data_IF_193634126360
#
_entry.id   IF_193634126360
#
_cell.length_a   1.000
_cell.length_b   1.000
_cell.length_c   1.000
_cell.angle_alpha   90.00
_cell.angle_beta   90.00
_cell.angle_gamma   90.00
#
_symmetry.space_group_name_H-M   'P 1'
#
loop_
_entity.id
_entity.type
_entity.pdbx_description
1 polymer ?
#
# COMPACT_ATOMS: atom_id res chain seq x y z
N UNK A 1 -24.97 15.93 -27.02
CA UNK A 1 -24.85 15.29 -25.73
C UNK A 1 -23.71 13.60 -26.35
N UNK A 2 -22.62 13.87 -25.52
CA UNK A 2 -21.25 13.20 -26.01
C UNK A 2 -20.98 12.91 -24.23
N UNK A 3 -20.86 11.60 -23.84
CA UNK A 3 -19.69 11.76 -22.69
C UNK A 3 -19.06 9.83 -22.84
N UNK A 4 -18.42 10.42 -23.47
CA UNK A 4 -17.04 9.79 -23.87
C UNK A 4 -16.14 9.28 -22.98
N UNK A 5 -16.22 8.27 -22.26
CA UNK A 5 -15.86 8.33 -20.41
C UNK A 5 -14.25 7.57 -21.15
N UNK A 6 -12.87 8.67 -20.74
CA UNK A 6 -12.10 8.14 -21.02
C UNK A 6 -11.86 7.87 -19.32
N UNK A 7 -11.76 6.43 -19.04
CA UNK A 7 -11.18 6.50 -17.66
C UNK A 7 -10.62 4.91 -17.78
N UNK A 8 -9.45 5.33 -18.56
CA UNK A 8 -8.56 3.65 -19.02
C UNK A 8 -6.90 4.03 -18.89
N UNK A 9 -6.64 4.62 -17.67
CA UNK A 9 -5.13 4.53 -17.57
C UNK A 9 -4.70 4.53 -15.51
N UNK A 10 -5.37 3.31 -15.13
CA UNK A 10 -4.70 3.97 -13.77
C UNK A 10 -3.08 2.81 -13.92
N UNK A 11 -2.23 3.76 -13.74
CA UNK A 11 -0.87 2.13 -13.29
C UNK A 11 -1.01 1.26 -12.25
N UNK A 12 -0.45 0.12 -13.01
CA UNK A 12 -0.75 -1.11 -12.03
C UNK A 12 0.13 -0.85 -10.83
N UNK A 13 -0.75 -0.61 -9.90
CA UNK A 13 -0.16 -0.41 -8.24
C UNK A 13 0.94 -1.44 -8.15
N UNK A 14 1.90 -1.66 -8.07
CA UNK A 14 3.04 -2.51 -8.26
C UNK A 14 2.93 -2.60 -6.89
N UNK A 15 2.36 -3.83 -6.55
CA UNK A 15 2.65 -4.43 -5.20
C UNK A 15 3.85 -5.09 -4.57
N UNK A 16 4.71 -4.75 -3.31
CA UNK A 16 5.61 -5.01 -3.18
C UNK A 16 5.48 -5.69 -1.69
N UNK A 17 6.21 -7.20 -1.50
CA UNK A 17 6.38 -8.31 -0.87
C UNK A 17 7.18 -7.19 0.18
N UNK A 18 6.45 -6.80 1.65
CA UNK A 18 7.27 -6.56 3.07
C UNK A 18 6.76 -7.42 3.97
N UNK A 19 7.51 -7.18 5.24
CA UNK A 19 7.57 -7.98 6.52
C UNK A 19 7.05 -6.31 7.57
N UNK A 20 5.90 -6.76 8.17
CA UNK A 20 5.09 -6.11 9.03
C UNK A 20 6.23 -5.79 10.03
N UNK A 21 6.49 -4.74 10.50
CA UNK A 21 7.58 -4.47 11.69
C UNK A 21 6.81 -4.12 13.35
N UNK A 22 5.40 -4.71 13.17
CA UNK A 22 4.35 -4.18 14.03
C UNK A 22 3.83 -6.26 14.52
N UNK A 23 3.72 -6.56 13.43
CA UNK A 23 3.29 -8.19 13.21
C UNK A 23 3.79 -9.09 12.66
N UNK A 24 5.30 -8.77 12.40
CA UNK A 24 5.97 -9.85 11.34
C UNK A 24 5.49 -10.51 10.48
N UNK A 25 4.25 -10.13 10.21
CA UNK A 25 3.38 -11.36 9.00
C UNK A 25 4.02 -10.09 7.86
N UNK A 26 4.28 -11.56 6.46
CA UNK A 26 4.63 -11.08 5.21
C UNK A 26 3.12 -10.65 4.20
N UNK A 27 3.36 -9.49 3.83
CA UNK A 27 1.98 -8.93 3.12
C UNK A 27 2.51 -7.87 1.80
N UNK A 28 1.46 -7.80 0.94
CA UNK A 28 1.91 -7.42 -0.18
C UNK A 28 1.34 -5.59 -0.36
N UNK A 29 2.13 -4.64 -0.25
CA UNK A 29 1.65 -3.42 -0.04
C UNK A 29 2.52 -2.55 -1.02
N UNK A 30 1.62 -1.65 -1.35
CA UNK A 30 2.00 -0.55 -2.44
C UNK A 30 2.49 0.75 -2.46
N UNK A 31 3.76 0.31 -1.05
CA UNK A 31 4.89 0.85 -0.90
C UNK A 31 6.00 0.51 -1.25
N UNK A 32 7.40 0.76 -1.38
CA UNK A 32 8.64 0.11 -1.37
C UNK A 32 8.78 -0.29 0.27
N UNK A 33 9.30 -0.89 0.82
CA UNK A 33 9.77 -1.04 1.81
C UNK A 33 11.39 -1.00 1.87
N UNK A 34 11.37 0.29 2.87
CA UNK A 34 12.56 0.90 2.74
C UNK A 34 13.51 0.78 4.18
N UNK A 35 14.37 0.29 4.19
CA UNK A 35 15.56 -0.21 4.97
C UNK A 35 15.74 1.49 5.90
N UNK A 36 14.94 1.40 7.24
CA UNK A 36 15.06 2.64 7.88
C UNK A 36 13.38 3.23 7.87
N UNK A 37 12.61 2.54 7.18
CA UNK A 37 10.89 3.49 7.38
C UNK A 37 10.43 2.16 8.03
N UNK A 38 9.19 1.82 9.20
CA UNK A 38 8.42 0.88 9.50
C UNK A 38 7.63 0.34 8.31
N UNK A 39 7.58 -0.96 8.52
CA UNK A 39 6.50 -1.49 7.46
C UNK A 39 5.43 -1.81 7.90
N UNK A 40 3.99 -1.47 7.71
CA UNK A 40 3.04 -1.67 8.58
C UNK A 40 1.90 -2.47 7.38
N UNK A 41 1.42 -3.34 7.62
CA UNK A 41 0.13 -4.50 6.97
C UNK A 41 -1.23 -3.39 7.03
N UNK A 42 -2.04 -3.28 5.95
CA UNK A 42 -3.50 -2.80 6.07
C UNK A 42 -3.94 -2.90 7.57
N UNK A 43 -3.26 -3.55 8.29
CA UNK A 43 -4.28 -3.54 9.73
C UNK A 43 -3.95 -3.28 10.78
N UNK A 44 -2.38 -3.01 10.68
CA UNK A 44 -1.59 -2.08 11.37
C UNK A 44 -1.49 -0.78 11.41
N UNK A 45 -1.62 -0.31 10.25
CA UNK A 45 -1.35 1.32 9.59
C UNK A 45 -2.42 1.76 10.40
N UNK A 46 -3.65 1.53 10.32
CA UNK A 46 -4.23 2.36 11.36
C UNK A 46 -4.60 2.36 12.37
N UNK A 47 -3.60 1.64 13.20
CA UNK A 47 -3.22 1.41 14.57
C UNK A 47 -2.05 2.74 14.89
N UNK A 48 -1.44 2.41 13.81
CA UNK A 48 -0.19 3.22 14.01
C UNK A 48 -0.17 4.88 13.76
N UNK A 49 -1.27 5.11 12.23
CA UNK A 49 -1.65 6.69 12.22
C UNK A 49 -2.60 6.72 13.32
N UNK A 50 -1.83 7.06 14.35
CA UNK A 50 -2.71 8.03 15.88
C UNK A 50 -3.19 9.64 14.72
N UNK A 51 -3.96 10.12 15.31
CA UNK A 51 -4.70 11.34 14.73
C UNK A 51 -3.76 12.55 14.89
#
# INVERSE_FOLDING_TARGET
MGYDGDRGDRPAREMHKAVCTDCGTECEVPFKPVEGRPVYCRACYPKHRKK
#
